data_IF_134026313294
#
_entry.id   IF_134026313294
#
_cell.length_a   1.000
_cell.length_b   1.000
_cell.length_c   1.000
_cell.angle_alpha   90.00
_cell.angle_beta   90.00
_cell.angle_gamma   90.00
#
_symmetry.space_group_name_H-M   'P 1'
#
loop_
_entity.id
_entity.type
_entity.pdbx_description
1 polymer ?
#
# COMPACT_ATOMS: atom_id res chain seq x y z
N UNK A 1 12.84 0.94 -11.51
CA UNK A 1 11.08 1.61 -11.26
C UNK A 1 10.22 0.77 -12.94
N UNK A 2 8.88 0.45 -12.90
CA UNK A 2 8.66 -0.32 -13.76
C UNK A 2 7.41 0.07 -14.47
N UNK A 3 7.94 1.37 -15.97
CA UNK A 3 6.54 1.96 -16.56
C UNK A 3 5.83 1.10 -17.20
N UNK A 4 4.67 1.92 -16.89
CA UNK A 4 3.47 1.47 -18.06
C UNK A 4 2.58 2.22 -18.60
N UNK A 5 2.08 1.98 -19.93
CA UNK A 5 0.81 2.92 -20.16
C UNK A 5 -0.48 3.19 -19.07
N UNK A 6 -0.71 3.98 -18.21
CA UNK A 6 -1.92 3.76 -17.26
C UNK A 6 -2.21 5.63 -16.65
N UNK A 7 -3.24 5.18 -15.90
CA UNK A 7 -3.51 6.32 -15.17
C UNK A 7 -4.07 5.64 -13.80
N UNK A 8 -4.37 7.01 -12.72
CA UNK A 8 -4.52 7.07 -11.30
C UNK A 8 -6.39 7.17 -11.07
N UNK A 9 -6.99 6.38 -10.59
CA UNK A 9 -8.32 6.50 -11.00
C UNK A 9 -8.71 7.94 -10.10
N UNK A 10 -8.49 8.10 -9.11
CA UNK A 10 -8.91 9.37 -8.05
C UNK A 10 -7.78 10.57 -8.19
N UNK A 11 -6.85 10.35 -9.06
CA UNK A 11 -5.55 11.54 -8.94
C UNK A 11 -5.95 12.47 -10.19
N UNK A 12 -5.54 13.87 -9.95
CA UNK A 12 -5.25 14.74 -10.97
C UNK A 12 -4.22 15.41 -11.40
N UNK A 13 -3.47 14.88 -12.54
CA UNK A 13 -2.21 15.72 -12.98
C UNK A 13 -1.82 16.84 -12.86
N UNK A 14 -3.19 17.51 -12.58
CA UNK A 14 -2.75 19.40 -12.74
C UNK A 14 -2.29 19.40 -11.67
N UNK A 15 -2.26 18.65 -10.69
CA UNK A 15 -1.92 18.91 -9.13
C UNK A 15 -0.45 18.70 -9.39
N UNK A 16 -0.25 17.72 -10.49
CA UNK A 16 1.77 17.39 -10.49
C UNK A 16 2.72 18.55 -10.57
N UNK A 17 3.99 18.60 -10.49
CA UNK A 17 4.81 19.20 -10.62
C UNK A 17 5.55 19.21 -12.04
N UNK A 18 5.63 20.27 -12.86
CA UNK A 18 5.69 20.44 -14.18
C UNK A 18 7.59 19.93 -13.82
N UNK A 19 7.78 18.66 -14.22
CA UNK A 19 9.05 18.38 -14.21
C UNK A 19 9.66 17.05 -15.35
N UNK A 20 10.68 16.54 -16.08
CA UNK A 20 11.03 16.17 -17.26
C UNK A 20 10.86 14.55 -16.16
N UNK A 21 9.62 13.67 -17.54
CA UNK A 21 9.47 12.55 -16.49
C UNK A 21 10.63 11.49 -16.02
N UNK A 22 11.80 11.63 -16.85
CA UNK A 22 12.98 10.79 -16.44
C UNK A 22 13.25 11.55 -15.02
N UNK A 23 13.23 12.73 -14.48
CA UNK A 23 13.88 12.81 -13.26
C UNK A 23 12.83 12.68 -11.95
N UNK A 24 11.57 12.89 -12.69
CA UNK A 24 10.49 12.23 -11.63
C UNK A 24 10.49 10.71 -11.44
N UNK A 25 10.77 9.99 -12.33
CA UNK A 25 11.20 8.49 -11.84
C UNK A 25 12.21 8.28 -10.68
N UNK A 26 13.62 8.76 -11.35
CA UNK A 26 14.71 9.06 -10.64
C UNK A 26 14.46 9.25 -9.51
N UNK A 27 13.63 10.50 -9.06
CA UNK A 27 13.65 10.95 -8.07
C UNK A 27 12.46 10.04 -7.24
N UNK A 28 11.94 9.77 -7.23
CA UNK A 28 11.14 8.77 -6.77
C UNK A 28 11.78 7.47 -6.78
N UNK A 29 12.39 6.96 -7.53
CA UNK A 29 13.50 5.78 -6.83
C UNK A 29 14.31 5.51 -5.61
N UNK A 30 14.90 7.00 -5.49
CA UNK A 30 16.08 7.29 -4.63
C UNK A 30 15.47 7.92 -3.27
N UNK A 31 13.96 8.05 -3.45
CA UNK A 31 12.84 8.38 -2.13
C UNK A 31 12.57 7.26 -1.72
N UNK A 32 12.95 6.77 -0.61
CA UNK A 32 12.59 5.39 0.18
C UNK A 32 11.22 5.35 0.56
N UNK A 33 9.78 6.13 0.33
CA UNK A 33 9.08 6.15 1.00
C UNK A 33 8.04 6.15 -0.33
N UNK A 34 8.53 6.70 -1.50
CA UNK A 34 7.92 6.85 -2.77
C UNK A 34 7.39 5.71 -3.37
N UNK A 35 6.17 5.38 -3.84
CA UNK A 35 5.78 4.42 -4.40
C UNK A 35 5.18 4.04 -5.52
N UNK A 36 4.72 4.87 -6.49
CA UNK A 36 4.35 5.08 -7.92
C UNK A 36 4.67 6.82 -8.21
N UNK A 37 4.33 7.17 -9.42
CA UNK A 37 4.82 8.23 -10.10
C UNK A 37 3.63 7.90 -11.02
N UNK A 38 2.33 8.74 -11.46
CA UNK A 38 1.62 9.43 -12.31
C UNK A 38 2.55 10.40 -13.30
N UNK A 39 2.44 10.21 -14.10
CA UNK A 39 2.77 11.30 -15.15
C UNK A 39 2.47 11.20 -16.98
N UNK A 40 2.29 12.45 -17.62
CA UNK A 40 2.32 12.45 -18.76
C UNK A 40 2.89 12.81 -20.11
N UNK A 41 2.75 12.79 -21.36
CA UNK A 41 3.24 13.63 -22.25
C UNK A 41 4.05 15.51 -22.12
N UNK A 42 3.00 16.09 -21.39
CA UNK A 42 3.29 17.22 -20.84
C UNK A 42 4.28 17.69 -19.52
N UNK A 43 4.82 16.65 -19.23
CA UNK A 43 5.73 16.43 -18.22
C UNK A 43 4.93 16.99 -16.89
N UNK A 44 4.00 16.38 -16.36
CA UNK A 44 3.16 16.75 -15.03
C UNK A 44 3.74 15.65 -14.58
N UNK A 45 4.46 15.25 -13.41
CA UNK A 45 4.62 14.46 -12.34
C UNK A 45 4.08 14.43 -10.79
N UNK A 46 3.26 13.73 -10.39
CA UNK A 46 2.59 13.10 -9.67
C UNK A 46 3.12 11.98 -8.69
N UNK A 47 3.98 12.31 -7.68
CA UNK A 47 4.50 11.16 -6.90
C UNK A 47 3.41 10.93 -5.49
N UNK A 48 3.49 9.48 -5.71
CA UNK A 48 2.56 8.69 -4.23
C UNK A 48 3.51 7.97 -3.10
N UNK A 49 3.44 8.51 -2.15
CA UNK A 49 3.87 7.86 -0.74
C UNK A 49 3.46 7.21 0.22
N UNK A 50 4.52 6.35 0.51
CA UNK A 50 3.66 5.50 1.11
C UNK A 50 2.96 5.69 2.44
N UNK A 51 3.39 6.38 3.48
CA UNK A 51 2.93 7.12 4.26
C UNK A 51 1.79 8.16 3.89
N UNK A 52 1.07 8.74 3.03
CA UNK A 52 0.14 9.46 2.86
C UNK A 52 -0.81 8.21 1.88
N UNK A 53 -0.68 7.43 1.36
CA UNK A 53 -1.58 6.78 0.60
C UNK A 53 -1.96 5.70 1.16
N UNK A 54 -3.37 5.22 1.29
CA UNK A 54 -3.61 4.34 2.05
C UNK A 54 -4.34 2.70 0.54
N UNK A 55 -4.83 3.53 -0.42
CA UNK A 55 -5.36 3.09 -1.56
C UNK A 55 -5.03 3.55 -2.85
N UNK A 56 -4.50 2.84 -3.58
CA UNK A 56 -4.44 3.20 -4.99
C UNK A 56 -5.23 2.62 -5.88
N UNK A 57 -5.74 2.96 -7.08
CA UNK A 57 -6.17 2.15 -8.39
C UNK A 57 -5.30 2.59 -9.68
N UNK A 58 -4.73 1.90 -10.35
CA UNK A 58 -4.18 1.78 -11.46
C UNK A 58 -4.88 1.38 -12.67
N UNK A 59 -5.21 1.61 -13.98
CA UNK A 59 -6.06 0.90 -14.76
C UNK A 59 -5.05 1.41 -15.63
N UNK A 60 -4.87 -0.05 -16.44
CA UNK A 60 -3.99 -0.01 -17.68
C UNK A 60 -4.43 1.18 -19.01
N UNK A 61 -3.70 1.99 -19.62
CA UNK A 61 -4.30 2.78 -20.76
C UNK A 61 -3.76 2.57 -22.25
N UNK A 62 -4.29 3.30 -23.18
CA UNK A 62 -3.74 3.12 -24.63
C UNK A 62 -2.58 3.85 -24.56
N UNK A 63 -1.78 3.39 -25.38
CA UNK A 63 -0.31 4.20 -25.40
C UNK A 63 -1.10 5.95 -26.38
N UNK A 64 -1.84 6.23 -26.90
CA UNK A 64 -2.73 7.33 -27.11
C UNK A 64 -3.17 8.23 -26.46
N UNK A 65 -2.96 7.61 -25.27
CA UNK A 65 -4.08 8.63 -24.26
C UNK A 65 -2.34 9.46 -23.28
N UNK A 66 -1.12 8.79 -23.66
CA UNK A 66 -0.20 9.46 -23.15
C UNK A 66 -0.24 9.53 -21.94
N UNK A 67 -0.39 9.01 -21.23
CA UNK A 67 -0.85 8.87 -19.70
C UNK A 67 0.52 7.34 -19.69
N UNK A 68 1.10 8.01 -18.27
CA UNK A 68 1.88 7.37 -17.73
C UNK A 68 2.32 6.53 -16.45
N UNK A 69 2.36 5.72 -16.06
CA UNK A 69 2.79 5.02 -14.45
C UNK A 69 3.71 4.40 -14.76
N UNK A 70 4.92 4.37 -13.24
CA UNK A 70 5.61 4.20 -13.16
C UNK A 70 6.07 3.58 -11.99
N UNK A 71 5.78 2.21 -11.38
CA UNK A 71 5.83 1.66 -10.14
C UNK A 71 6.80 1.30 -9.50
N UNK A 72 7.47 1.69 -8.70
CA UNK A 72 8.76 1.25 -7.69
C UNK A 72 8.16 -0.21 -7.44
N UNK A 73 9.33 -0.99 -7.76
CA UNK A 73 9.52 -1.96 -7.97
C UNK A 73 10.97 -2.63 -7.18
N UNK A 74 11.40 -3.75 -6.34
CA UNK A 74 12.22 -4.27 -5.68
C UNK A 74 13.63 -5.43 -7.18
N UNK A 75 13.11 -5.01 -8.29
CA UNK A 75 14.03 -6.05 -9.11
C UNK A 75 15.96 -5.57 -8.89
N UNK A 76 16.17 -6.62 -8.70
CA UNK A 76 18.03 -6.25 -9.01
C UNK A 76 17.90 -5.93 -10.48
N UNK A 77 18.54 -4.78 -10.29
CA UNK A 77 19.03 -4.30 -12.21
C UNK A 77 19.53 -5.62 -13.01
N UNK A 78 20.17 -6.67 -12.53
CA UNK A 78 20.69 -7.65 -13.50
C UNK A 78 19.60 -8.83 -13.74
N UNK A 79 19.02 -8.56 -13.10
CA UNK A 79 17.03 -9.63 -13.99
C UNK A 79 16.36 -8.39 -14.70
N UNK A 80 16.07 -8.36 -15.81
CA UNK A 80 14.67 -8.10 -16.39
C UNK A 80 13.74 -8.88 -16.44
N UNK A 81 12.83 -8.95 -15.37
CA UNK A 81 11.96 -10.19 -15.67
C UNK A 81 10.81 -10.09 -17.18
N UNK A 82 9.94 -10.85 -17.77
CA UNK A 82 9.24 -10.73 -18.57
C UNK A 82 8.28 -9.63 -17.76
N UNK A 83 7.19 -9.17 -18.62
CA UNK A 83 6.24 -8.22 -17.54
C UNK A 83 5.23 -9.49 -17.26
N UNK A 84 4.48 -10.42 -18.01
CA UNK A 84 3.87 -11.43 -17.46
C UNK A 84 4.26 -12.17 -15.70
N UNK A 85 5.54 -11.94 -16.02
CA UNK A 85 6.03 -12.42 -14.48
C UNK A 85 6.18 -11.73 -13.20
N UNK A 86 6.24 -10.58 -13.19
CA UNK A 86 6.51 -9.50 -12.52
C UNK A 86 5.75 -9.52 -11.34
N UNK A 87 6.28 -9.80 -10.19
CA UNK A 87 5.48 -9.84 -8.63
C UNK A 87 5.90 -7.84 -8.42
N UNK A 88 4.62 -7.23 -8.86
CA UNK A 88 4.84 -5.82 -8.50
C UNK A 88 4.76 -5.82 -6.62
N UNK A 89 5.59 -5.46 -5.79
CA UNK A 89 5.52 -5.37 -4.37
C UNK A 89 6.27 -3.96 -4.11
N UNK A 90 5.73 -3.45 -2.92
CA UNK A 90 6.53 -2.39 -2.08
C UNK A 90 6.70 -2.91 -0.84
N UNK A 91 8.00 -2.63 -0.92
CA UNK A 91 8.84 -3.01 0.73
C UNK A 91 9.02 -1.68 1.61
N UNK A 92 8.31 -1.55 2.58
CA UNK A 92 8.81 -0.05 3.41
C UNK A 92 8.97 -0.95 4.94
N UNK A 93 9.50 -0.31 5.53
CA UNK A 93 9.96 -0.77 6.97
C UNK A 93 9.94 -2.39 7.42
N UNK A 94 10.50 -2.64 6.27
CA UNK A 94 10.83 -4.43 6.56
C UNK A 94 8.97 -5.01 6.30
N UNK A 95 8.45 -4.51 5.83
CA UNK A 95 7.40 -5.46 5.42
C UNK A 95 6.86 -5.28 3.99
N UNK A 96 6.97 -6.23 2.87
CA UNK A 96 6.08 -6.68 1.97
C UNK A 96 5.03 -6.29 1.35
N UNK A 97 4.42 -5.33 0.56
CA UNK A 97 2.92 -5.25 0.19
C UNK A 97 2.29 -5.40 -1.46
N UNK A 98 2.00 -6.09 -1.50
CA UNK A 98 1.73 -6.37 -2.80
C UNK A 98 0.77 -5.46 -3.79
N UNK A 99 0.86 -5.24 -5.42
CA UNK A 99 0.05 -4.62 -5.80
C UNK A 99 -0.89 -5.96 -6.46
N UNK A 100 -2.33 -5.64 -6.16
CA UNK A 100 -2.78 -6.60 -7.06
C UNK A 100 -3.42 -6.69 -8.34
N UNK A 101 -3.27 -7.43 -9.50
CA UNK A 101 -3.23 -7.64 -10.82
C UNK A 101 -5.02 -7.91 -11.26
N UNK A 102 -5.98 -7.26 -11.27
CA UNK A 102 -7.08 -8.08 -11.69
C UNK A 102 -7.51 -7.36 -13.01
N UNK A 103 -6.99 -8.52 -14.27
CA UNK A 103 -7.16 -8.01 -15.56
C UNK A 103 -6.22 -6.44 -15.57
N UNK A 104 -6.99 -5.44 -15.92
CA UNK A 104 -6.24 -4.15 -16.34
C UNK A 104 -6.34 -3.14 -15.53
N UNK A 105 -6.08 -3.52 -13.94
CA UNK A 105 -6.40 -2.60 -12.75
C UNK A 105 -5.18 -3.52 -12.07
N UNK A 106 -4.27 -2.67 -11.50
CA UNK A 106 -3.25 -2.45 -10.42
C UNK A 106 -4.21 -1.98 -9.27
N UNK A 107 -4.32 -3.08 -8.01
CA UNK A 107 -4.91 -2.34 -6.72
C UNK A 107 -3.55 -2.19 -5.83
N UNK A 108 -3.23 -1.20 -5.27
CA UNK A 108 -2.81 -1.04 -3.72
C UNK A 108 -3.75 -0.72 -2.68
N UNK A 109 -3.49 -1.39 -1.87
CA UNK A 109 -4.09 -1.14 -0.51
C UNK A 109 -3.11 -1.53 0.80
N UNK A 110 -3.07 -0.75 1.67
CA UNK A 110 -2.32 -0.64 2.95
C UNK A 110 -2.78 -0.89 4.29
N UNK A 111 -2.75 -1.10 5.34
CA UNK A 111 -3.64 -0.84 6.71
C UNK A 111 -3.49 0.39 6.82
N UNK A 112 -4.60 0.87 8.05
CA UNK A 112 -4.66 2.44 8.05
C UNK A 112 -3.32 2.98 9.04
N UNK A 113 -3.11 4.28 9.42
CA UNK A 113 -1.91 3.89 9.99
C UNK A 113 -0.77 2.80 10.31
N UNK A 114 0.06 2.69 11.07
CA UNK A 114 1.37 1.73 11.00
C UNK A 114 0.49 0.30 11.47
N UNK A 115 -0.45 0.11 11.07
CA UNK A 115 -1.23 -1.23 11.36
C UNK A 115 -0.71 -2.23 10.55
N UNK A 116 -0.50 -3.42 11.22
CA UNK A 116 0.25 -4.50 10.33
C UNK A 116 -0.40 -5.60 9.85
N UNK A 117 0.22 -5.40 8.31
CA UNK A 117 -0.87 -6.67 7.17
C UNK A 117 -0.25 -8.09 7.68
N UNK A 118 -1.52 -8.93 7.88
CA UNK A 118 -0.98 -10.72 8.42
C UNK A 118 -1.69 -11.65 7.62
N UNK A 119 -0.95 -12.30 6.71
CA UNK A 119 -1.42 -12.98 5.96
C UNK A 119 -2.22 -14.64 6.88
N UNK A 120 -3.37 -14.78 6.70
CA UNK A 120 -3.69 -15.71 7.48
C UNK A 120 -3.94 -17.18 6.55
N UNK A 121 -4.78 -17.21 5.63
CA UNK A 121 -5.04 -17.77 4.41
C UNK A 121 -4.62 -17.86 3.25
N UNK A 122 -4.80 -18.16 2.41
CA UNK A 122 -4.63 -18.01 1.06
C UNK A 122 -5.99 -17.07 0.35
N UNK A 123 -5.46 -15.58 -0.10
CA UNK A 123 -6.70 -14.56 0.15
C UNK A 123 -7.20 -14.21 1.14
N UNK A 124 -6.42 -14.14 2.62
CA UNK A 124 -7.31 -13.61 3.46
C UNK A 124 -5.87 -13.05 4.16
N UNK A 125 -6.35 -11.18 3.98
CA UNK A 125 -5.27 -10.54 4.35
C UNK A 125 -6.07 -9.81 5.80
N UNK A 126 -5.25 -9.83 6.98
CA UNK A 126 -5.88 -8.85 8.01
C UNK A 126 -4.73 -7.82 7.90
N UNK A 127 -5.35 -6.79 9.02
CA UNK A 127 -4.97 -5.79 9.41
C UNK A 127 -5.01 -5.65 10.72
N UNK A 128 -3.69 -5.68 11.71
CA UNK A 128 -3.75 -6.01 12.67
C UNK A 128 -3.00 -4.77 13.91
N UNK A 129 -3.48 -4.37 14.42
CA UNK A 129 -2.78 -3.69 15.67
C UNK A 129 -2.71 -3.95 16.96
N UNK A 130 -2.15 -3.94 17.86
CA UNK A 130 -1.89 -4.44 19.37
C UNK A 130 -2.12 -2.77 20.00
N UNK A 131 -2.77 -2.72 21.15
CA UNK A 131 -2.99 -1.38 21.78
C UNK A 131 -2.34 -1.91 23.30
N UNK A 132 -1.35 -1.37 24.12
CA UNK A 132 -1.47 -1.30 25.41
C UNK A 132 -2.95 -0.51 25.86
N UNK A 133 -3.37 -1.87 26.44
CA UNK A 133 -4.40 -1.25 27.63
C UNK A 133 -4.61 -2.15 28.31
N UNK A 134 -4.68 -1.59 29.50
CA UNK A 134 -4.55 -2.67 31.48
C UNK A 134 -5.93 -2.85 31.48
N UNK A 135 -6.98 -3.86 30.35
CA UNK A 135 -7.82 -4.78 30.57
C UNK A 135 -7.38 -6.07 29.88
N UNK A 136 -7.67 -6.91 31.52
CA UNK A 136 -8.02 -8.33 31.41
C UNK A 136 -8.98 -9.22 31.12
N UNK A 137 -10.25 -8.36 31.06
CA UNK A 137 -11.72 -8.92 30.44
C UNK A 137 -12.31 -8.67 28.59
N UNK A 138 -12.33 -9.72 28.42
CA UNK A 138 -13.02 -9.93 27.00
C UNK A 138 -13.82 -8.83 26.71
N UNK A 139 -14.40 -8.69 27.74
CA UNK A 139 -15.73 -7.53 27.30
C UNK A 139 -15.57 -5.91 27.00
N UNK A 140 -14.49 -5.69 27.94
CA UNK A 140 -13.60 -4.43 28.01
C UNK A 140 -12.85 -4.47 26.45
N UNK A 141 -11.90 -5.38 25.91
CA UNK A 141 -11.24 -5.94 25.03
C UNK A 141 -12.11 -5.71 23.80
N UNK A 142 -13.28 -6.41 23.84
CA UNK A 142 -14.51 -6.34 22.34
C UNK A 142 -15.04 -4.80 22.46
N UNK A 143 -15.24 -4.40 23.32
CA UNK A 143 -16.09 -3.18 23.40
C UNK A 143 -15.07 -1.92 22.59
N UNK A 144 -13.40 -2.19 22.97
CA UNK A 144 -12.54 -1.29 22.60
C UNK A 144 -12.23 -1.73 21.31
N UNK A 145 -12.28 -2.85 20.79
CA UNK A 145 -11.89 -2.92 19.14
C UNK A 145 -13.41 -2.85 18.32
N UNK A 146 -14.67 -3.03 18.91
CA UNK A 146 -15.78 -2.83 18.57
C UNK A 146 -16.76 -1.84 18.31
N UNK A 147 -16.43 -1.03 19.20
CA UNK A 147 -16.85 0.25 19.74
C UNK A 147 -16.59 1.83 18.85
N UNK A 148 -15.41 1.48 18.33
CA UNK A 148 -14.83 2.33 17.15
C UNK A 148 -15.65 2.84 16.16
N UNK A 149 -15.74 4.25 15.44
CA UNK A 149 -16.64 3.89 14.27
C UNK A 149 -16.21 2.94 12.73
N UNK A 150 -15.05 2.45 12.87
CA UNK A 150 -14.54 1.41 11.92
C UNK A 150 -15.00 0.00 12.29
N UNK A 151 -15.09 -0.66 11.66
CA UNK A 151 -15.77 -2.04 12.26
C UNK A 151 -14.15 -3.14 12.99
N UNK A 152 -13.69 -3.03 13.62
CA UNK A 152 -12.67 -3.71 14.07
C UNK A 152 -13.02 -4.69 14.82
N UNK A 153 -12.89 -6.18 14.64
CA UNK A 153 -12.66 -7.03 15.04
C UNK A 153 -11.57 -7.62 16.42
N UNK A 154 -12.04 -8.23 17.19
CA UNK A 154 -11.13 -8.34 18.67
C UNK A 154 -10.68 -9.70 17.67
N UNK A 155 -9.30 -9.60 17.68
CA UNK A 155 -8.49 -11.10 17.37
C UNK A 155 -8.15 -12.01 18.20
N UNK A 156 -7.19 -10.90 19.63
CA UNK A 156 -6.99 -11.65 20.21
C UNK A 156 -6.69 -10.80 21.67
N UNK A 157 -6.70 -11.44 23.01
CA UNK A 157 -6.02 -10.89 23.98
C UNK A 157 -4.70 -11.30 24.66
N UNK A 158 -3.59 -10.62 24.84
CA UNK A 158 -2.20 -11.47 25.15
C UNK A 158 -1.95 -11.36 26.32
N UNK A 159 -2.42 -12.35 27.47
CA UNK A 159 -2.30 -12.21 28.79
C UNK A 159 -0.57 -12.94 29.44
N UNK A 160 0.25 -12.65 28.88
CA UNK A 160 1.58 -13.35 29.33
C UNK A 160 2.44 -13.14 28.27
N UNK A 161 3.59 -12.23 28.30
CA UNK A 161 4.78 -11.92 27.82
C UNK A 161 5.41 -10.37 28.66
N UNK A 162 6.00 -10.14 29.69
CA UNK A 162 6.16 -9.15 29.77
C UNK A 162 5.22 -8.08 30.20
N UNK A 163 5.13 -6.91 30.71
CA UNK A 163 4.58 -5.92 31.98
C UNK A 163 3.40 -5.47 31.66
N UNK A 164 3.00 -5.64 30.61
CA UNK A 164 1.67 -4.64 29.89
C UNK A 164 0.73 -5.59 29.13
N UNK A 165 -0.65 -5.96 29.64
CA UNK A 165 -1.62 -6.20 29.04
C UNK A 165 -2.06 -5.25 28.02
N UNK A 166 -2.06 -6.29 26.42
CA UNK A 166 -2.76 -5.80 25.55
C UNK A 166 -3.93 -6.39 24.93
N UNK A 167 -4.01 -5.38 24.15
CA UNK A 167 -5.78 -6.10 23.40
C UNK A 167 -5.10 -5.88 21.75
N UNK A 168 -5.52 -6.97 20.96
CA UNK A 168 -5.06 -6.97 19.80
C UNK A 168 -6.19 -6.76 18.85
N UNK A 169 -6.97 -5.55 17.87
CA UNK A 169 -7.37 -5.52 17.34
C UNK A 169 -7.35 -5.41 15.80
N UNK A 170 -8.41 -6.27 15.10
CA UNK A 170 -7.91 -6.67 13.65
C UNK A 170 -9.28 -6.53 12.40
N UNK A 171 -8.93 -6.01 11.39
CA UNK A 171 -9.93 -6.21 10.31
C UNK A 171 -9.69 -7.06 9.01
N UNK A 172 -10.87 -6.81 8.20
CA UNK A 172 -10.02 -7.56 7.10
C UNK A 172 -10.15 -6.64 6.02
N UNK A 173 -8.52 -6.65 5.11
CA UNK A 173 -8.51 -5.44 4.00
C UNK A 173 -8.87 -5.82 2.84
N UNK A 174 -9.36 -7.10 2.60
CA UNK A 174 -9.90 -7.78 1.34
C UNK A 174 -9.96 -9.35 1.47
#
# INVERSE_FOLDING_TARGET
>A
MMKIFGKVLDADLNEGVLKPNAECVEECYQQSKCILVFMNSEEQCLSFYFNLTEKLIVVETAKTDNLFVAFKTQFLLSQCPAYESMDLSITVGGGSIPWIKNGNEYTFKKCVGDWKIVKKEINVTLCMQAFEIRTTSYEEAQTICEGKAIPYKLTGVQSTISPEFGVVCGYRLL
#
